data_IF_954294210317
#
_entry.id   IF_954294210317
#
_cell.length_a   1.000
_cell.length_b   1.000
_cell.length_c   1.000
_cell.angle_alpha   90.00
_cell.angle_beta   90.00
_cell.angle_gamma   90.00
#
_symmetry.space_group_name_H-M   'P 1'
#
loop_
_entity.id
_entity.type
_entity.pdbx_description
1 polymer ?
#
# COMPACT_ATOMS: atom_id res chain seq x y z
N UNK A 1 -10.38 -5.01 -0.96
CA UNK A 1 -9.99 -3.22 -0.52
C UNK A 1 -8.38 -2.67 -0.85
N UNK A 2 -8.58 -1.62 -1.70
CA UNK A 2 -6.57 -1.37 -2.02
C UNK A 2 -6.28 -0.17 -0.98
N UNK A 3 -5.37 0.13 0.02
CA UNK A 3 -4.08 1.04 0.13
C UNK A 3 -3.38 1.47 -0.83
N UNK A 4 -3.81 2.24 -1.33
CA UNK A 4 -2.59 3.17 -2.28
C UNK A 4 -1.64 4.17 -1.55
N UNK A 5 -0.09 4.16 -1.89
CA UNK A 5 0.84 4.92 -1.25
C UNK A 5 0.99 5.93 -2.04
N UNK A 6 1.46 6.92 -1.95
CA UNK A 6 1.98 8.01 -2.60
C UNK A 6 2.94 8.87 -2.39
N UNK A 7 3.71 9.08 -3.56
CA UNK A 7 5.09 9.90 -3.25
C UNK A 7 4.63 11.21 -4.06
N UNK A 8 4.45 12.06 -3.14
CA UNK A 8 3.77 13.73 -3.58
C UNK A 8 4.44 14.33 -4.09
N UNK A 9 6.08 14.31 -4.57
CA UNK A 9 6.87 14.76 -4.93
C UNK A 9 6.51 14.37 -6.65
N UNK A 10 6.24 13.13 -6.99
CA UNK A 10 5.84 12.10 -8.10
C UNK A 10 4.41 13.07 -8.52
N UNK A 11 3.60 12.99 -7.72
CA UNK A 11 2.60 13.56 -8.57
C UNK A 11 1.92 14.87 -9.30
N UNK A 12 1.58 14.94 -10.55
CA UNK A 12 1.51 15.14 -11.32
C UNK A 12 2.67 15.59 -12.42
N UNK A 13 3.76 14.96 -12.40
CA UNK A 13 4.86 14.95 -13.64
C UNK A 13 4.64 14.14 -14.56
N UNK A 14 4.45 14.74 -15.46
CA UNK A 14 4.27 13.84 -16.83
C UNK A 14 5.18 12.35 -16.79
N UNK A 15 4.56 11.56 -16.89
CA UNK A 15 4.72 10.15 -16.99
C UNK A 15 4.67 10.14 -18.84
N UNK A 16 5.93 10.01 -19.36
CA UNK A 16 5.96 9.44 -21.06
C UNK A 16 5.48 8.76 -21.42
N UNK A 17 4.87 7.78 -20.85
CA UNK A 17 4.24 6.46 -21.01
C UNK A 17 2.64 6.32 -20.52
N UNK A 18 1.62 6.68 -21.20
CA UNK A 18 0.20 6.66 -20.88
C UNK A 18 -0.04 5.09 -20.14
N UNK A 19 0.84 4.26 -20.61
CA UNK A 19 0.03 2.92 -20.67
C UNK A 19 0.76 2.04 -18.49
N UNK A 20 1.62 3.42 -18.13
CA UNK A 20 1.99 3.11 -16.64
C UNK A 20 1.25 3.75 -15.54
N UNK A 21 1.27 3.14 -14.18
CA UNK A 21 0.11 4.16 -13.11
C UNK A 21 0.31 5.34 -13.43
N UNK A 22 -0.68 6.23 -12.60
CA UNK A 22 -0.60 7.72 -12.50
C UNK A 22 0.42 8.01 -11.79
N UNK A 23 1.17 9.24 -12.38
CA UNK A 23 2.91 9.60 -11.36
C UNK A 23 2.33 9.85 -10.36
N UNK A 24 3.54 9.45 -9.48
CA UNK A 24 2.98 9.34 -7.59
C UNK A 24 2.86 8.18 -7.49
N UNK A 25 1.91 7.13 -8.17
CA UNK A 25 1.75 6.10 -7.25
C UNK A 25 2.72 5.23 -6.86
N UNK A 26 2.72 5.15 -5.27
CA UNK A 26 4.46 4.42 -4.80
C UNK A 26 4.02 2.95 -4.94
N UNK A 27 3.13 2.80 -4.20
CA UNK A 27 3.11 1.47 -3.68
C UNK A 27 1.54 1.36 -3.87
N UNK A 28 0.67 -0.50 -3.94
CA UNK A 28 -0.88 -0.47 -3.95
C UNK A 28 -0.73 -1.34 -3.20
N UNK A 29 -1.42 -1.88 -1.61
CA UNK A 29 -1.70 -3.36 -0.85
C UNK A 29 -3.22 -3.59 -1.41
N UNK A 30 -2.90 -4.81 -2.19
CA UNK A 30 -4.21 -5.45 -2.77
C UNK A 30 -4.26 -6.75 -1.83
N UNK A 31 -3.98 -6.82 -0.94
CA UNK A 31 -4.38 -8.18 0.25
C UNK A 31 -5.93 -8.16 1.35
N UNK A 32 -6.63 -7.05 0.69
CA UNK A 32 -8.01 -6.99 1.69
C UNK A 32 -8.53 -7.68 0.30
N UNK A 33 -10.09 -8.23 0.98
CA UNK A 33 -10.94 -8.66 0.38
C UNK A 33 -11.90 -7.96 0.42
N UNK A 34 -12.26 -7.25 0.65
CA UNK A 34 -13.31 -5.93 1.04
C UNK A 34 -12.92 -4.74 1.66
N UNK A 35 -13.58 -3.75 1.54
CA UNK A 35 -13.41 -2.11 2.21
C UNK A 35 -12.59 -2.11 3.04
N UNK A 36 -11.45 -1.27 2.71
CA UNK A 36 -10.55 -1.13 4.13
C UNK A 36 -11.11 0.33 4.96
N UNK A 37 -11.31 -0.49 6.41
CA UNK A 37 -11.73 0.59 7.09
C UNK A 37 -11.17 1.42 8.37
N UNK A 38 -10.07 1.40 8.22
CA UNK A 38 -8.68 1.97 8.76
C UNK A 38 -7.64 1.58 8.78
N UNK A 39 -6.24 2.51 8.86
CA UNK A 39 -5.36 2.11 8.53
C UNK A 39 -4.46 2.90 9.21
N UNK A 40 -2.89 2.54 10.14
CA UNK A 40 -1.91 3.32 11.10
C UNK A 40 -1.02 2.43 10.14
N UNK A 41 0.07 3.81 10.47
CA UNK A 41 1.48 3.43 10.04
C UNK A 41 2.18 3.55 11.50
N UNK A 42 3.06 2.24 11.64
CA UNK A 42 4.04 1.88 12.84
C UNK A 42 4.99 3.17 12.62
N UNK A 43 5.21 4.07 14.11
CA UNK A 43 5.96 4.74 14.15
C UNK A 43 7.39 4.59 14.50
N UNK A 44 7.64 3.22 14.65
CA UNK A 44 9.09 2.45 15.52
C UNK A 44 9.73 1.79 13.96
N UNK A 45 8.64 1.56 13.38
CA UNK A 45 9.44 0.57 12.09
C UNK A 45 8.47 1.62 11.08
N UNK A 46 9.45 2.05 9.88
CA UNK A 46 9.52 2.46 9.27
C UNK A 46 8.67 1.41 7.77
N UNK A 47 7.94 1.87 7.25
CA UNK A 47 7.23 1.12 5.71
C UNK A 47 6.26 -0.31 6.53
N UNK A 48 6.20 -0.18 7.49
CA UNK A 48 5.19 -0.90 8.67
C UNK A 48 3.85 -0.47 8.90
N UNK A 49 2.66 -0.96 7.98
CA UNK A 49 1.24 -0.79 7.98
C UNK A 49 0.37 -1.66 8.66
N UNK A 50 -0.54 -0.94 9.58
CA UNK A 50 -1.38 -1.80 9.75
C UNK A 50 -2.78 -1.65 8.89
N UNK A 51 -3.58 -2.55 8.61
CA UNK A 51 -4.60 -2.13 7.88
C UNK A 51 -5.58 -2.83 8.40
N UNK A 52 -7.54 -2.07 8.46
CA UNK A 52 -8.40 -3.44 8.81
C UNK A 52 -9.35 -3.60 7.75
N UNK A 53 -10.26 -4.41 7.55
CA UNK A 53 -11.05 -3.79 6.21
C UNK A 53 -12.69 -4.72 7.07
N UNK A 54 -13.81 -4.51 6.94
CA UNK A 54 -14.59 -4.78 6.95
C UNK A 54 -15.32 -6.05 5.79
N UNK A 55 -15.25 -6.87 5.89
CA UNK A 55 -15.66 -8.14 5.01
C UNK A 55 -16.97 -8.93 5.99
N UNK A 56 -17.84 -8.09 6.68
CA UNK A 56 -18.77 -8.96 6.78
C UNK A 56 -19.82 -9.31 5.95
N UNK A 57 -19.97 -8.60 4.70
CA UNK A 57 -21.59 -8.28 3.89
C UNK A 57 -21.09 -9.86 3.14
N UNK A 58 -19.23 -10.46 2.89
CA UNK A 58 -19.56 -11.15 1.81
C UNK A 58 -18.86 -12.62 2.31
N UNK A 59 -17.81 -12.71 3.30
CA UNK A 59 -18.00 -13.88 4.32
C UNK A 59 -18.48 -13.84 5.78
N UNK A 60 -19.47 -15.22 5.87
CA UNK A 60 -20.04 -14.93 7.13
C UNK A 60 -19.06 -15.04 8.26
N UNK A 61 -17.71 -14.92 7.62
CA UNK A 61 -16.85 -14.30 9.01
C UNK A 61 -15.85 -12.71 9.10
N UNK A 62 -16.37 -12.06 10.16
CA UNK A 62 -15.61 -10.68 10.37
C UNK A 62 -14.67 -10.40 9.30
N UNK A 63 -14.59 -9.11 9.99
CA UNK A 63 -13.14 -8.17 9.49
C UNK A 63 -11.80 -8.68 9.44
N UNK A 64 -11.16 -8.46 8.35
CA UNK A 64 -9.63 -8.73 8.30
C UNK A 64 -8.56 -7.65 8.83
N UNK A 65 -8.20 -8.29 9.94
CA UNK A 65 -6.45 -7.19 10.14
C UNK A 65 -5.66 -7.88 9.80
N UNK A 66 -4.60 -6.98 8.74
CA UNK A 66 -3.51 -7.17 7.75
C UNK A 66 -2.20 -6.09 8.51
N UNK A 67 -0.64 -7.04 8.69
CA UNK A 67 0.12 -6.04 9.64
C UNK A 67 0.75 -6.66 8.14
N UNK A 68 1.55 -5.41 7.56
CA UNK A 68 2.46 -5.72 6.62
C UNK A 68 3.78 -4.79 6.43
N UNK A 69 4.79 -5.16 5.56
CA UNK A 69 5.55 -4.04 5.29
C UNK A 69 6.67 -4.35 3.75
N UNK A 70 6.39 -3.38 2.97
CA UNK A 70 6.87 -2.99 1.79
C UNK A 70 8.73 -3.69 1.76
N UNK A 71 8.81 -4.58 0.69
CA UNK A 71 10.09 -4.75 1.01
C UNK A 71 11.04 -3.98 0.11
N UNK A 72 12.00 -3.64 0.93
CA UNK A 72 13.53 -2.67 0.75
C UNK A 72 13.95 -2.14 -0.25
N UNK A 73 13.53 -3.46 -1.74
CA UNK A 73 14.10 -3.03 -3.21
C UNK A 73 12.72 -2.15 -4.05
N UNK A 74 12.03 -1.69 -2.97
CA UNK A 74 10.71 -0.77 -3.28
C UNK A 74 11.32 0.50 -3.47
N UNK A 75 12.09 1.20 -2.33
CA UNK A 75 12.52 2.27 -1.74
C UNK A 75 13.61 2.34 -2.08
N UNK A 76 14.69 0.97 -2.08
CA UNK A 76 16.20 1.71 -1.76
C UNK A 76 16.52 0.98 -2.75
N UNK A 77 18.18 1.45 -3.26
CA UNK A 77 18.31 1.24 -4.56
C UNK A 77 19.09 -0.54 -3.85
N UNK A 78 19.20 -1.09 -5.00
CA UNK A 78 19.48 -2.78 -5.04
C UNK A 78 20.80 -2.99 -4.52
N UNK A 79 21.58 -2.00 -4.73
CA UNK A 79 23.15 -2.59 -3.76
C UNK A 79 23.37 -1.74 -2.31
N UNK A 80 22.12 -1.30 -1.50
CA UNK A 80 22.03 -1.43 -0.07
C UNK A 80 20.78 -2.74 0.32
N UNK A 81 20.37 -3.09 -0.39
CA UNK A 81 19.64 -4.20 -0.08
C UNK A 81 19.92 -5.73 -0.35
N UNK A 82 20.62 -5.88 -1.11
CA UNK A 82 21.22 -7.37 -1.55
C UNK A 82 22.54 -7.67 -0.71
#
# INVERSE_FOLDING_TARGET
GLLNLWDCDRVGKKSEHALKPPAGLFFQHAGHRDKVVDFHWNLLDPWTIVSVSDDCERNRGGGTLQIWRMIDLIYRPEDEVL
#
